data_IF_415544080009
#
_entry.id   IF_415544080009
#
_cell.length_a   1.000
_cell.length_b   1.000
_cell.length_c   1.000
_cell.angle_alpha   90.00
_cell.angle_beta   90.00
_cell.angle_gamma   90.00
#
_symmetry.space_group_name_H-M   'P 1'
#
loop_
_entity.id
_entity.type
_entity.pdbx_description
1 polymer ?
#
# COMPACT_ATOMS: atom_id res chain seq x y z
N UNK A 1 55.72 -11.78 -12.55
CA UNK A 1 54.46 -12.34 -11.92
C UNK A 1 53.94 -11.98 -11.07
N UNK A 2 52.44 -12.49 -11.73
CA UNK A 2 51.04 -11.74 -10.68
C UNK A 2 50.86 -12.13 -9.73
N UNK A 3 50.33 -11.60 -8.74
CA UNK A 3 49.69 -12.44 -7.98
C UNK A 3 49.68 -11.44 -6.34
N UNK A 4 48.17 -11.62 -6.32
CA UNK A 4 46.85 -11.86 -6.47
C UNK A 4 46.12 -11.03 -5.22
N UNK A 5 45.04 -10.41 -6.07
CA UNK A 5 43.94 -9.82 -4.93
C UNK A 5 43.19 -10.76 -4.15
N UNK A 6 43.21 -11.12 -2.98
CA UNK A 6 42.25 -11.75 -2.17
C UNK A 6 41.37 -11.06 -1.47
N UNK A 7 40.73 -9.47 -1.93
CA UNK A 7 40.16 -9.15 -1.41
C UNK A 7 38.95 -10.55 -0.60
N UNK A 8 39.05 -10.73 0.61
CA UNK A 8 38.15 -12.02 1.08
C UNK A 8 36.78 -10.77 1.54
N UNK A 9 35.72 -11.10 0.56
CA UNK A 9 34.72 -10.30 0.82
C UNK A 9 34.63 -11.11 1.82
N UNK A 10 33.74 -10.38 3.31
CA UNK A 10 33.78 -10.14 4.66
C UNK A 10 32.24 -10.87 4.42
N UNK A 11 31.17 -11.86 3.86
CA UNK A 11 30.03 -12.10 4.26
C UNK A 11 29.80 -11.44 5.73
N UNK A 12 29.04 -10.22 5.83
CA UNK A 12 28.34 -9.93 6.58
C UNK A 12 27.07 -10.73 6.58
N UNK A 13 27.07 -11.45 7.42
CA UNK A 13 25.94 -12.53 7.70
C UNK A 13 25.19 -11.84 9.45
N UNK A 14 24.31 -11.35 9.20
CA UNK A 14 23.22 -10.83 10.35
C UNK A 14 23.97 -9.29 10.27
N UNK A 15 23.34 -8.25 9.67
CA UNK A 15 22.46 -6.62 10.03
C UNK A 15 21.34 -6.60 10.85
N UNK A 16 20.82 -7.84 11.20
CA UNK A 16 19.40 -7.87 11.71
C UNK A 16 19.79 -7.15 13.09
N UNK A 17 20.37 -5.59 13.29
CA UNK A 17 20.47 -5.20 14.46
C UNK A 17 19.19 -4.97 14.30
N UNK A 18 18.32 -5.46 15.91
CA UNK A 18 17.28 -5.18 16.34
C UNK A 18 17.45 -3.55 16.84
N UNK A 19 17.35 -2.83 15.50
CA UNK A 19 16.95 -1.62 15.61
C UNK A 19 15.91 -0.84 16.53
N UNK A 20 16.04 -0.32 18.01
CA UNK A 20 14.76 -0.15 18.06
C UNK A 20 13.84 0.74 17.62
N UNK A 21 12.79 0.13 17.05
CA UNK A 21 11.76 0.62 16.28
C UNK A 21 11.33 1.91 16.65
N UNK A 22 11.70 3.16 17.39
CA UNK A 22 11.50 4.22 17.46
C UNK A 22 10.47 4.78 17.40
N UNK A 23 9.71 5.01 18.82
CA UNK A 23 7.88 5.21 18.28
C UNK A 23 7.41 5.83 17.55
N UNK A 24 8.37 6.78 17.26
CA UNK A 24 8.21 7.92 15.75
C UNK A 24 7.80 7.28 15.02
N UNK A 25 8.33 6.10 14.72
CA UNK A 25 8.44 5.77 13.53
C UNK A 25 6.89 5.03 13.18
N UNK A 26 6.43 4.13 14.30
CA UNK A 26 5.40 3.67 14.05
C UNK A 26 3.96 4.52 13.90
N UNK A 27 4.32 5.82 15.06
CA UNK A 27 3.28 6.99 14.95
C UNK A 27 3.32 7.73 13.38
N UNK A 28 4.66 7.94 12.81
CA UNK A 28 4.34 8.31 11.53
C UNK A 28 3.67 7.38 10.60
N UNK A 29 3.73 5.91 10.47
CA UNK A 29 3.46 4.87 9.68
C UNK A 29 1.89 5.02 9.85
N UNK A 30 0.98 5.24 11.43
CA UNK A 30 -0.24 5.55 11.89
C UNK A 30 -0.63 6.91 11.63
N UNK A 31 0.35 7.74 11.44
CA UNK A 31 -0.16 9.14 10.59
C UNK A 31 -0.89 8.93 9.02
N UNK A 32 0.32 8.14 8.20
CA UNK A 32 -0.01 8.57 6.98
C UNK A 32 -0.69 6.79 6.53
N UNK A 33 -1.17 6.17 7.43
CA UNK A 33 -2.39 5.30 7.48
C UNK A 33 -3.86 6.36 7.46
N UNK A 34 -3.85 6.95 8.14
CA UNK A 34 -4.89 7.81 8.80
C UNK A 34 -5.20 8.71 7.67
N UNK A 35 -3.85 9.63 7.24
CA UNK A 35 -4.20 10.43 6.20
C UNK A 35 -4.31 9.93 4.36
N UNK A 36 -4.00 8.21 4.75
CA UNK A 36 -4.51 7.92 3.67
C UNK A 36 -6.37 7.56 3.55
N UNK A 37 -6.53 7.23 4.45
CA UNK A 37 -8.32 6.53 4.84
C UNK A 37 -8.75 8.16 4.63
N UNK A 38 -8.56 9.05 5.44
CA UNK A 38 -8.97 10.57 5.12
C UNK A 38 -9.09 11.47 3.66
N UNK A 39 -7.80 10.83 3.01
CA UNK A 39 -7.99 11.27 1.54
C UNK A 39 -9.01 10.61 0.93
N UNK A 40 -8.84 9.24 1.08
CA UNK A 40 -10.08 8.31 0.72
C UNK A 40 -11.63 9.32 0.50
N UNK A 41 -11.89 9.14 2.13
CA UNK A 41 -13.39 10.27 2.52
C UNK A 41 -13.47 11.11 1.69
N UNK A 42 -12.58 12.18 2.22
CA UNK A 42 -12.68 13.02 1.35
C UNK A 42 -12.99 13.22 -0.42
N UNK A 43 -12.48 12.39 -0.86
CA UNK A 43 -12.69 12.63 -2.26
C UNK A 43 -13.96 11.64 -2.57
N UNK A 44 -14.28 11.07 -1.62
CA UNK A 44 -15.92 10.59 -1.76
C UNK A 44 -16.58 11.45 -1.68
N UNK A 45 -16.15 12.41 -0.75
CA UNK A 45 -17.67 13.35 -0.77
C UNK A 45 -17.42 14.31 -1.74
N UNK A 46 -16.42 14.84 -2.84
CA UNK A 46 -16.13 15.44 -3.65
C UNK A 46 -16.33 15.32 -5.03
N UNK A 47 -16.59 13.47 -5.05
CA UNK A 47 -16.90 13.05 -6.73
C UNK A 47 -17.98 13.34 -6.54
N UNK A 48 -18.33 13.62 -8.02
CA UNK A 48 -19.41 13.56 -8.68
C UNK A 48 -20.12 12.35 -9.33
N UNK A 49 -20.85 11.18 -8.87
CA UNK A 49 -20.93 10.22 -9.69
C UNK A 49 -22.15 10.02 -10.65
N UNK A 50 -22.19 9.74 -11.50
CA UNK A 50 -23.13 9.51 -12.94
C UNK A 50 -24.02 9.46 -12.17
N UNK A 51 -25.59 9.78 -12.69
CA UNK A 51 -27.07 8.89 -12.07
C UNK A 51 -26.91 7.57 -12.93
N UNK A 52 -26.45 7.04 -13.67
CA UNK A 52 -26.35 5.59 -13.85
C UNK A 52 -25.42 4.92 -13.09
N UNK A 53 -24.69 5.43 -12.16
CA UNK A 53 -24.04 4.77 -11.70
C UNK A 53 -23.98 5.47 -10.14
N UNK A 54 -24.72 4.61 -9.50
CA UNK A 54 -24.77 5.26 -7.81
C UNK A 54 -24.35 4.06 -6.85
N UNK A 55 -23.61 4.40 -6.41
CA UNK A 55 -23.36 3.09 -5.58
C UNK A 55 -23.90 3.10 -4.00
N UNK A 56 -25.09 2.24 -3.90
CA UNK A 56 -25.50 1.53 -2.43
C UNK A 56 -24.90 1.10 -1.71
N UNK A 57 -23.89 0.15 -2.28
CA UNK A 57 -23.11 -0.58 -1.17
C UNK A 57 -21.54 -0.18 -2.21
N UNK A 58 -20.29 -1.73 -0.93
CA UNK A 58 -18.97 -1.15 -1.37
C UNK A 58 -18.75 -1.62 -2.59
N UNK A 59 -19.02 -2.91 -2.58
CA UNK A 59 -19.03 -3.30 -4.26
C UNK A 59 -19.78 -2.73 -5.06
N UNK A 60 -20.83 -2.53 -5.40
CA UNK A 60 -21.10 -1.19 -6.34
C UNK A 60 -20.13 -0.37 -6.66
N UNK A 61 -19.43 0.49 -5.37
CA UNK A 61 -18.34 1.73 -5.62
C UNK A 61 -17.30 1.13 -6.35
N UNK A 62 -16.91 -0.30 -6.01
CA UNK A 62 -16.25 -0.61 -6.83
C UNK A 62 -16.50 -1.24 -8.52
N UNK A 63 -17.44 -1.45 -8.75
CA UNK A 63 -17.87 -1.64 -10.02
C UNK A 63 -18.35 0.06 -10.93
N UNK A 64 -18.67 0.45 -10.32
CA UNK A 64 -19.45 1.96 -10.65
C UNK A 64 -17.81 2.55 -11.11
N UNK A 65 -16.26 2.86 -10.12
CA UNK A 65 -15.22 2.92 -10.13
C UNK A 65 -14.67 3.15 -11.48
N UNK A 66 -15.10 2.34 -12.00
CA UNK A 66 -14.25 1.97 -13.55
C UNK A 66 -14.50 3.33 -14.51
N UNK A 67 -15.71 3.68 -14.40
CA UNK A 67 -16.43 4.78 -15.18
C UNK A 67 -16.50 6.09 -14.60
N UNK A 68 -16.12 5.89 -13.48
CA UNK A 68 -15.36 8.01 -12.72
C UNK A 68 -14.45 8.14 -13.25
N UNK A 69 -13.70 8.04 -14.10
CA UNK A 69 -12.36 8.63 -14.61
C UNK A 69 -12.84 9.05 -16.30
N UNK A 70 -14.44 8.52 -16.41
CA UNK A 70 -15.14 9.16 -18.00
C UNK A 70 -15.27 11.20 -17.44
N UNK A 71 -15.42 11.33 -16.47
CA UNK A 71 -15.38 12.44 -16.32
C UNK A 71 -14.80 13.40 -16.20
N UNK A 72 -13.37 13.28 -16.29
CA UNK A 72 -12.19 14.34 -16.59
C UNK A 72 -11.73 15.03 -15.91
N UNK A 73 -12.48 14.42 -14.47
CA UNK A 73 -12.53 15.86 -13.10
C UNK A 73 -11.06 15.19 -12.51
N UNK A 74 -10.18 15.83 -12.09
CA UNK A 74 -9.17 14.98 -11.22
C UNK A 74 -9.36 15.01 -10.00
N UNK A 75 -10.74 14.89 -9.29
CA UNK A 75 -11.15 14.24 -8.03
C UNK A 75 -11.55 12.88 -7.89
N UNK A 76 -12.30 12.67 -9.39
CA UNK A 76 -13.10 11.21 -9.99
C UNK A 76 -11.84 10.55 -10.74
N UNK A 77 -10.52 10.73 -10.71
CA UNK A 77 -9.41 10.11 -11.01
C UNK A 77 -8.60 9.48 -9.87
N UNK A 78 -8.39 10.52 -9.22
CA UNK A 78 -7.77 10.18 -7.93
C UNK A 78 -8.28 9.38 -7.06
N UNK A 79 -10.07 9.37 -6.96
CA UNK A 79 -10.96 8.73 -6.15
C UNK A 79 -10.47 7.45 -6.79
N UNK A 80 -10.81 7.06 -8.11
CA UNK A 80 -10.51 6.09 -8.88
C UNK A 80 -9.09 5.33 -8.62
N UNK A 81 -8.12 5.93 -8.78
CA UNK A 81 -7.11 5.64 -7.91
C UNK A 81 -6.64 5.06 -6.66
N UNK A 82 -7.61 5.72 -5.78
CA UNK A 82 -6.91 5.40 -4.70
C UNK A 82 -8.34 4.08 -4.38
N UNK A 83 -9.31 3.87 -4.98
CA UNK A 83 -9.95 2.86 -4.49
C UNK A 83 -9.20 1.54 -5.51
N UNK A 84 -8.32 1.54 -6.54
CA UNK A 84 -7.43 0.63 -6.95
C UNK A 84 -6.37 0.02 -6.34
N UNK A 85 -6.16 1.43 -5.51
CA UNK A 85 -4.56 1.05 -4.83
C UNK A 85 -4.62 0.80 -3.36
N UNK A 86 -6.28 0.96 -2.67
CA UNK A 86 -6.62 0.45 -1.61
C UNK A 86 -6.40 -1.07 -1.44
N UNK A 87 -7.09 -2.38 -2.55
CA UNK A 87 -6.98 -3.72 -2.07
C UNK A 87 -5.28 -4.46 -2.72
N UNK A 88 -4.49 -2.92 -3.45
CA UNK A 88 -3.18 -3.29 -3.76
C UNK A 88 -2.36 -3.82 -1.68
N UNK A 89 -2.52 -2.63 -1.07
CA UNK A 89 -1.87 -2.24 0.08
C UNK A 89 -2.60 -3.36 1.20
N UNK A 90 -3.54 -3.91 0.89
CA UNK A 90 -4.15 -4.58 1.88
C UNK A 90 -3.71 -5.92 1.65
N UNK A 91 -3.48 -6.29 0.31
CA UNK A 91 -2.73 -7.73 -0.23
C UNK A 91 -1.57 -7.91 0.68
N UNK A 92 -0.45 -6.32 0.21
CA UNK A 92 0.71 -6.76 0.43
C UNK A 92 0.67 -6.66 2.45
N UNK A 93 -0.08 -5.58 3.37
CA UNK A 93 -0.15 -5.61 4.46
C UNK A 93 -0.33 -7.07 5.16
N UNK A 94 -1.43 -7.79 4.57
CA UNK A 94 -1.89 -9.35 4.17
C UNK A 94 -0.83 -10.18 4.06
N UNK A 95 -0.13 -10.40 2.98
CA UNK A 95 1.04 -11.36 2.66
C UNK A 95 2.35 -10.93 3.77
N UNK A 96 2.05 -9.66 4.37
CA UNK A 96 3.14 -9.62 5.55
C UNK A 96 2.92 -10.07 7.01
N UNK A 97 1.59 -10.24 7.32
CA UNK A 97 0.79 -10.37 8.10
C UNK A 97 0.94 -12.43 8.28
N UNK A 98 0.73 -12.68 7.38
CA UNK A 98 0.38 -14.06 7.12
C UNK A 98 1.80 -14.48 7.09
N UNK A 99 3.12 -13.60 6.55
CA UNK A 99 4.64 -14.29 6.85
C UNK A 99 4.86 -14.37 8.19
N UNK A 100 4.72 -13.59 9.00
CA UNK A 100 5.12 -13.01 10.53
C UNK A 100 4.13 -14.26 10.81
N UNK A 101 2.88 -14.54 10.74
CA UNK A 101 1.83 -15.40 11.62
C UNK A 101 2.62 -16.87 11.08
N UNK A 102 4.22 -17.10 10.31
CA UNK A 102 4.30 -18.62 9.95
C UNK A 102 3.77 -18.81 8.47
N UNK A 103 2.59 -18.71 8.63
CA UNK A 103 1.94 -19.46 7.14
C UNK A 103 2.31 -19.54 5.90
N UNK A 104 2.75 -18.42 5.62
CA UNK A 104 3.56 -18.45 4.28
C UNK A 104 5.19 -18.26 4.85
N UNK A 105 5.47 -19.60 5.01
CA UNK A 105 7.22 -20.23 4.79
C UNK A 105 7.51 -19.55 3.75
N UNK A 106 8.57 -18.95 3.36
CA UNK A 106 8.85 -18.97 1.96
C UNK A 106 10.51 -19.97 1.97
N UNK A 107 9.85 -21.22 1.74
CA UNK A 107 11.08 -22.68 1.54
C UNK A 107 11.72 -21.98 0.49
N UNK A 108 12.86 -21.44 1.16
CA UNK A 108 13.89 -21.23 -0.01
C UNK A 108 15.62 -20.97 1.32
#
# INVERSE_FOLDING_TARGET
MHMGMSARGRKITSQFGHADIGVSRYFALYLAQAGWVALGLYLYSQAIWPSTCTPHGLVEIYMCSGQLADNRGWVEAALMTWLWTTPLLLALAGMELLRRMGILRSDR
#
